data_IF_606417184066
#
_entry.id   IF_606417184066
#
_cell.length_a   1.000
_cell.length_b   1.000
_cell.length_c   1.000
_cell.angle_alpha   90.00
_cell.angle_beta   90.00
_cell.angle_gamma   90.00
#
_symmetry.space_group_name_H-M   'P 1'
#
loop_
_entity.id
_entity.type
_entity.pdbx_description
1 polymer ?
#
# COMPACT_ATOMS: atom_id res chain seq x y z
N UNK A 1 6.42 -13.00 7.75
CA UNK A 1 5.60 -11.93 7.59
C UNK A 1 5.66 -11.91 6.15
N UNK A 2 4.82 -11.56 5.48
CA UNK A 2 4.70 -11.54 3.97
C UNK A 2 4.10 -9.55 3.64
N UNK A 3 5.29 -9.51 2.76
CA UNK A 3 5.11 -8.01 2.09
C UNK A 3 4.31 -8.25 1.18
N UNK A 4 2.90 -7.21 0.93
CA UNK A 4 2.20 -8.13 0.28
C UNK A 4 1.93 -5.91 -0.81
N UNK A 5 2.36 -5.48 0.38
CA UNK A 5 2.59 -3.90 -0.34
C UNK A 5 3.61 -3.33 0.00
N UNK A 6 5.22 -3.64 -0.79
CA UNK A 6 6.25 -2.90 -0.76
C UNK A 6 6.03 -1.75 -1.90
N UNK A 7 6.69 -0.57 -1.17
CA UNK A 7 6.89 0.44 -2.70
C UNK A 7 8.31 0.22 -3.11
N UNK A 8 8.91 0.82 -4.49
CA UNK A 8 10.36 0.66 -4.99
C UNK A 8 10.19 2.26 -5.39
N UNK A 9 11.66 2.17 -6.30
CA UNK A 9 12.07 3.38 -6.79
C UNK A 9 10.80 3.66 -8.03
N UNK A 10 10.16 3.56 -8.18
CA UNK A 10 9.07 3.31 -9.20
C UNK A 10 7.59 4.04 -8.61
N UNK A 11 7.76 4.44 -7.38
CA UNK A 11 7.02 5.38 -6.89
C UNK A 11 7.97 6.58 -6.93
N UNK A 12 7.76 7.35 -7.67
CA UNK A 12 8.89 8.54 -8.01
C UNK A 12 9.03 9.62 -7.00
N UNK A 13 9.70 9.87 -6.49
CA UNK A 13 10.03 10.96 -5.30
C UNK A 13 8.72 10.69 -4.35
N UNK A 14 8.70 9.68 -4.12
CA UNK A 14 7.68 9.00 -2.68
C UNK A 14 8.42 8.63 -2.00
N UNK A 15 9.23 7.30 -2.95
CA UNK A 15 10.01 5.81 -2.00
C UNK A 15 11.51 5.96 -2.79
N UNK A 16 12.30 5.75 -1.81
CA UNK A 16 13.72 5.10 -2.23
C UNK A 16 13.31 4.07 -2.06
N UNK A 17 14.24 3.21 -3.35
CA UNK A 17 14.47 1.59 -2.76
C UNK A 17 14.50 0.44 -4.23
N UNK A 18 15.45 0.91 -5.04
CA UNK A 18 16.07 0.09 -6.12
C UNK A 18 15.60 -1.69 -6.15
N UNK A 19 14.96 -2.22 -6.71
CA UNK A 19 13.77 -3.30 -6.78
C UNK A 19 14.64 -4.56 -6.03
N UNK A 20 15.77 -4.57 -6.45
CA UNK A 20 16.42 -5.40 -5.75
C UNK A 20 17.04 -5.22 -4.21
N UNK A 21 17.12 -4.28 -3.88
CA UNK A 21 17.43 -4.22 -2.20
C UNK A 21 15.54 -4.34 -1.62
N UNK A 22 15.20 -3.73 -2.28
CA UNK A 22 13.63 -4.63 -1.71
C UNK A 22 13.67 -5.83 -1.78
N UNK A 23 13.39 -6.48 -2.64
CA UNK A 23 13.50 -8.26 -2.91
C UNK A 23 14.79 -9.07 -1.44
N UNK A 24 15.95 -7.84 -1.89
CA UNK A 24 16.89 -8.42 -0.63
C UNK A 24 16.70 -8.52 0.98
N UNK A 25 15.61 -7.41 1.07
CA UNK A 25 15.63 -7.21 2.42
C UNK A 25 14.14 -7.93 2.96
N UNK A 26 13.48 -8.10 1.77
CA UNK A 26 12.14 -9.46 2.03
C UNK A 26 12.78 -11.05 2.40
N UNK A 27 12.42 -11.01 3.60
CA UNK A 27 13.40 -12.71 3.43
C UNK A 27 12.17 -13.92 3.83
N UNK A 28 10.72 -13.50 2.74
CA UNK A 28 9.57 -14.68 2.47
C UNK A 28 9.69 -15.50 1.11
N UNK A 29 9.08 -16.40 0.49
CA UNK A 29 9.19 -17.06 -0.88
C UNK A 29 8.38 -16.13 -1.58
N UNK A 30 7.25 -15.29 -0.84
CA UNK A 30 6.81 -14.28 -2.17
C UNK A 30 6.90 -12.91 -1.47
N UNK A 31 6.84 -11.91 -2.08
CA UNK A 31 6.58 -10.10 -2.02
C UNK A 31 5.54 -9.75 -2.71
N UNK A 32 4.88 -8.30 -2.52
CA UNK A 32 4.27 -7.95 -3.52
C UNK A 32 4.93 -6.36 -3.55
N UNK A 33 4.31 -5.75 -4.71
CA UNK A 33 4.65 -4.38 -5.06
C UNK A 33 3.50 -3.54 -5.55
N UNK A 34 3.39 -2.54 -4.64
CA UNK A 34 2.24 -1.39 -4.86
C UNK A 34 3.10 -0.04 -5.01
N UNK A 35 3.49 0.28 -5.66
CA UNK A 35 4.02 1.31 -6.49
C UNK A 35 2.59 2.43 -6.80
N UNK A 36 3.23 3.59 -6.80
CA UNK A 36 2.18 4.69 -6.81
C UNK A 36 1.96 4.45 -8.49
N UNK A 37 1.28 3.51 -8.97
CA UNK A 37 0.96 3.16 -10.46
C UNK A 37 1.95 1.43 -11.06
N UNK A 38 2.02 1.19 -11.97
CA UNK A 38 2.52 0.02 -12.51
C UNK A 38 3.81 -0.43 -13.28
N UNK A 39 4.44 0.55 -13.33
CA UNK A 39 5.47 1.01 -14.26
C UNK A 39 6.55 -0.35 -13.82
N UNK A 40 6.37 -0.13 -12.46
CA UNK A 40 7.91 -1.24 -12.03
C UNK A 40 7.31 -2.87 -11.67
N UNK A 41 6.32 -3.44 -12.44
CA UNK A 41 5.64 -4.74 -12.63
C UNK A 41 6.70 -5.66 -13.16
N UNK A 42 6.87 -5.11 -14.57
CA UNK A 42 7.91 -6.09 -15.55
C UNK A 42 9.34 -6.01 -14.69
N UNK A 43 9.89 -5.32 -14.11
CA UNK A 43 11.00 -5.49 -13.80
C UNK A 43 11.09 -5.57 -12.26
N UNK A 44 10.56 -5.32 -11.44
CA UNK A 44 9.88 -6.55 -10.60
C UNK A 44 9.63 -7.82 -10.33
N UNK A 45 8.67 -8.49 -11.79
CA UNK A 45 8.84 -9.53 -11.89
C UNK A 45 10.18 -10.46 -12.06
N UNK A 46 10.96 -9.97 -12.95
CA UNK A 46 12.33 -10.13 -13.47
C UNK A 46 13.30 -10.52 -12.38
N UNK A 47 13.25 -9.80 -11.15
CA UNK A 47 13.47 -9.48 -10.01
C UNK A 47 13.33 -10.78 -9.48
N UNK A 48 12.19 -10.76 -8.63
CA UNK A 48 11.65 -12.13 -8.09
C UNK A 48 12.14 -13.48 -8.90
N UNK A 49 11.82 -13.30 -10.42
CA UNK A 49 12.06 -14.89 -10.74
C UNK A 49 13.60 -15.24 -10.69
N UNK A 50 14.68 -13.95 -10.57
CA UNK A 50 16.18 -14.05 -10.53
C UNK A 50 16.45 -14.95 -8.97
N UNK A 51 15.73 -14.26 -8.31
CA UNK A 51 15.45 -14.29 -6.35
C UNK A 51 14.83 -16.02 -6.12
N UNK A 52 14.10 -16.29 -7.02
CA UNK A 52 13.10 -17.44 -6.62
C UNK A 52 12.43 -17.63 -6.08
N UNK A 53 11.58 -15.93 -5.89
CA UNK A 53 10.70 -15.27 -5.33
C UNK A 53 9.33 -15.21 -5.73
N UNK A 54 7.95 -15.80 -5.60
CA UNK A 54 6.65 -15.29 -6.03
C UNK A 54 6.49 -13.86 -5.86
N UNK A 55 6.19 -13.24 -7.12
CA UNK A 55 5.72 -11.98 -7.21
C UNK A 55 4.28 -11.60 -6.93
N UNK A 56 3.75 -10.38 -6.07
CA UNK A 56 2.52 -10.09 -6.01
C UNK A 56 2.57 -8.79 -6.26
N UNK A 57 1.05 -8.75 -7.50
CA UNK A 57 1.07 -7.06 -8.17
C UNK A 57 -0.05 -6.72 -7.65
N UNK A 58 0.24 -5.38 -7.33
CA UNK A 58 -1.11 -4.29 -7.02
C UNK A 58 -0.26 -3.03 -7.39
N UNK A 59 -0.96 -2.06 -7.15
CA UNK A 59 -0.81 -0.74 -7.20
C UNK A 59 -1.27 0.00 -6.03
N UNK A 60 -0.75 1.33 -5.85
CA UNK A 60 -1.06 2.57 -4.63
C UNK A 60 -1.83 3.40 -5.32
N UNK A 61 -3.23 4.39 -5.01
CA UNK A 61 -3.48 5.07 -5.83
C UNK A 61 -4.53 5.68 -4.32
N UNK A 62 -4.44 6.56 -5.18
CA UNK A 62 -5.03 7.82 -3.90
C UNK A 62 -6.48 7.77 -3.69
N UNK A 63 -7.27 8.02 -2.75
CA UNK A 63 -8.68 7.50 -2.71
C UNK A 63 -9.43 8.81 -1.75
N UNK A 64 -10.19 9.38 -2.76
CA UNK A 64 -10.82 10.57 -2.22
C UNK A 64 -11.98 10.43 -1.84
N UNK A 65 -12.68 11.51 -1.53
CA UNK A 65 -14.30 11.59 -1.28
C UNK A 65 -15.04 11.74 -2.80
N UNK A 66 -14.58 12.69 -3.49
CA UNK A 66 -15.19 12.46 -5.09
C UNK A 66 -14.09 12.89 -5.73
N UNK A 67 -13.55 12.14 -6.59
CA UNK A 67 -12.53 12.01 -7.57
C UNK A 67 -13.08 13.38 -8.52
N UNK A 68 -14.02 14.21 -8.81
CA UNK A 68 -14.73 14.43 -10.38
C UNK A 68 -14.46 16.19 -9.29
N UNK A 69 -14.57 16.42 -8.15
CA UNK A 69 -14.66 17.89 -7.46
C UNK A 69 -13.35 18.37 -7.55
N UNK A 70 -13.13 19.13 -8.12
CA UNK A 70 -11.87 20.14 -8.17
C UNK A 70 -11.46 20.85 -7.07
N UNK A 71 -11.95 21.09 -5.82
CA UNK A 71 -11.75 21.50 -4.71
C UNK A 71 -10.26 20.34 -4.05
N UNK A 72 -10.14 21.22 -3.02
CA UNK A 72 -8.63 20.49 -2.17
C UNK A 72 -9.37 19.22 -1.00
N UNK A 73 -9.22 18.08 -1.40
CA UNK A 73 -9.53 17.11 -0.42
C UNK A 73 -8.23 16.40 0.17
N UNK A 74 -8.76 15.84 1.45
CA UNK A 74 -7.81 14.98 1.60
C UNK A 74 -7.36 13.57 1.09
N UNK A 75 -6.47 13.43 1.19
CA UNK A 75 -6.27 11.76 -0.14
C UNK A 75 -5.60 10.95 1.16
N UNK A 76 -6.71 9.75 0.66
CA UNK A 76 -5.96 8.48 1.48
C UNK A 76 -5.57 7.37 0.44
N UNK A 77 -3.90 6.71 0.93
CA UNK A 77 -3.34 6.06 -0.27
C UNK A 77 -4.08 5.25 -0.04
N UNK A 78 -4.39 3.83 -1.11
CA UNK A 78 -5.15 2.58 -0.60
C UNK A 78 -4.11 1.62 -2.00
N UNK A 79 -3.66 0.56 -1.51
CA UNK A 79 -3.39 -0.44 -2.15
C UNK A 79 -4.65 -1.21 -2.94
N UNK A 80 -4.44 -1.67 -4.04
CA UNK A 80 -5.06 -2.67 -4.67
C UNK A 80 -4.77 -3.73 -5.33
N UNK A 81 -4.41 -4.70 -4.65
CA UNK A 81 -3.67 -5.98 -5.12
C UNK A 81 -4.51 -7.09 -5.38
N UNK A 82 -3.88 -7.53 -6.84
CA UNK A 82 -4.51 -8.68 -7.82
C UNK A 82 -4.42 -10.48 -6.84
N UNK A 83 -5.17 -11.28 -6.81
CA UNK A 83 -5.55 -12.26 -6.42
C UNK A 83 -4.84 -13.48 -7.56
N UNK A 84 -5.29 -13.39 -9.09
CA UNK A 84 -5.04 -13.80 -10.23
C UNK A 84 -5.19 -12.84 -11.85
N UNK A 85 -4.81 -12.95 -12.45
CA UNK A 85 -4.93 -12.49 -13.64
C UNK A 85 -5.97 -11.34 -14.37
N UNK A 86 -7.20 -11.91 -13.70
CA UNK A 86 -8.46 -11.01 -13.84
C UNK A 86 -8.22 -9.77 -12.74
N UNK A 87 -8.17 -9.81 -11.62
CA UNK A 87 -7.91 -8.84 -10.66
C UNK A 87 -6.54 -8.02 -11.16
N UNK A 88 -5.58 -8.72 -11.84
CA UNK A 88 -4.13 -7.82 -12.42
C UNK A 88 -4.97 -6.68 -13.30
N UNK A 89 -5.91 -7.58 -14.31
CA UNK A 89 -6.24 -6.31 -15.67
C UNK A 89 -6.83 -5.59 -14.65
N UNK A 90 -7.74 -5.58 -14.11
CA UNK A 90 -8.62 -4.86 -12.98
C UNK A 90 -7.93 -3.91 -12.29
N UNK A 91 -7.05 -4.16 -11.66
CA UNK A 91 -5.89 -3.09 -11.21
C UNK A 91 -5.20 -1.92 -12.59
N UNK A 92 -5.23 -2.91 -13.65
CA UNK A 92 -4.48 -1.62 -14.64
C UNK A 92 -5.65 -0.76 -15.02
N UNK A 93 -7.04 -1.33 -15.10
CA UNK A 93 -8.32 -0.63 -15.24
C UNK A 93 -8.33 0.77 -14.16
N UNK A 94 -8.13 0.28 -12.58
CA UNK A 94 -8.07 1.25 -12.13
C UNK A 94 -7.43 2.32 -12.06
N UNK A 95 -5.78 1.78 -12.39
CA UNK A 95 -5.14 3.13 -12.59
C UNK A 95 -5.37 4.25 -13.94
N UNK A 96 -5.93 3.17 -14.82
CA UNK A 96 -6.15 4.06 -16.05
C UNK A 96 -7.09 5.00 -15.99
N UNK A 97 -8.39 4.28 -15.18
CA UNK A 97 -9.62 5.40 -14.49
C UNK A 97 -8.78 6.28 -13.31
N UNK A 98 -8.18 6.40 -12.47
CA UNK A 98 -7.83 7.76 -11.92
C UNK A 98 -6.74 8.22 -12.71
N UNK A 99 -6.21 7.92 -13.51
CA UNK A 99 -5.55 9.30 -14.25
C UNK A 99 -6.54 10.01 -15.70
N UNK A 100 -7.76 9.14 -15.91
CA UNK A 100 -8.73 9.94 -16.75
C UNK A 100 -8.47 11.49 -16.69
N UNK A 101 -9.45 12.06 -17.09
CA UNK A 101 -9.72 13.56 -17.23
C UNK A 101 -10.56 13.93 -16.22
N UNK A 102 -11.10 13.09 -16.13
CA UNK A 102 -12.61 13.15 -15.06
C UNK A 102 -12.22 13.59 -13.57
N UNK A 103 -11.22 12.40 -13.32
CA UNK A 103 -10.40 11.84 -12.41
C UNK A 103 -9.16 12.44 -11.95
N UNK A 104 -8.30 13.03 -12.61
CA UNK A 104 -6.93 13.14 -12.60
C UNK A 104 -7.35 14.79 -12.29
N UNK A 105 -6.72 15.45 -10.73
CA UNK A 105 -6.67 16.70 -10.08
C UNK A 105 -5.89 16.70 -9.41
N UNK A 106 -4.29 17.46 -9.80
CA UNK A 106 -2.90 17.72 -8.93
C UNK A 106 -2.16 16.00 -9.43
N UNK A 107 -2.85 15.17 -9.08
CA UNK A 107 -2.52 13.71 -8.93
C UNK A 107 -3.40 12.72 -9.32
N UNK A 108 -3.19 11.31 -10.12
CA UNK A 108 -4.25 10.18 -10.02
C UNK A 108 -5.08 9.84 -8.81
N UNK A 109 -6.36 10.13 -8.91
CA UNK A 109 -6.89 9.64 -7.47
C UNK A 109 -8.75 8.70 -8.32
N UNK A 110 -9.03 8.00 -7.25
CA UNK A 110 -10.51 7.51 -7.64
C UNK A 110 -11.24 8.06 -6.24
N UNK A 111 -13.03 8.31 -6.54
CA UNK A 111 -13.58 8.07 -5.10
C UNK A 111 -13.97 7.00 -4.60
N UNK A 112 -14.28 7.31 -3.25
CA UNK A 112 -14.30 5.86 -2.30
C UNK A 112 -15.92 5.31 -3.37
N UNK A 113 -16.36 5.85 -3.79
CA UNK A 113 -17.79 5.22 -4.63
C UNK A 113 -16.82 4.34 -5.59
N UNK A 114 -15.78 4.52 -5.94
CA UNK A 114 -15.22 3.15 -7.15
C UNK A 114 -15.16 1.54 -6.43
N UNK A 115 -14.89 2.30 -4.95
CA UNK A 115 -14.73 0.88 -4.02
C UNK A 115 -15.64 0.01 -4.51
N UNK A 116 -16.72 0.17 -4.41
CA UNK A 116 -18.06 -0.27 -4.46
C UNK A 116 -17.99 -1.35 -5.75
N UNK A 117 -17.57 -1.24 -6.84
CA UNK A 117 -17.55 -1.76 -8.51
C UNK A 117 -16.18 -2.94 -8.39
N UNK A 118 -15.63 -3.13 -7.50
CA UNK A 118 -14.20 -3.44 -7.37
C UNK A 118 -15.00 -4.85 -7.28
N UNK A 119 -14.12 -5.68 -8.33
CA UNK A 119 -14.74 -6.95 -8.16
C UNK A 119 -13.86 -8.28 -7.02
N UNK A 120 -14.47 -9.23 -6.81
CA UNK A 120 -13.42 -10.21 -5.49
C UNK A 120 -12.28 -10.61 -5.98
N UNK A 121 -11.49 -10.11 -7.10
CA UNK A 121 -10.53 -10.63 -7.30
C UNK A 121 -9.49 -9.76 -7.17
N UNK A 122 -9.63 -8.82 -6.54
CA UNK A 122 -9.23 -7.62 -5.96
C UNK A 122 -8.89 -7.48 -4.59
N UNK A 123 -8.13 -7.62 -3.77
CA UNK A 123 -7.83 -7.21 -2.34
C UNK A 123 -7.42 -5.73 -1.99
N UNK A 124 -8.47 -5.34 -1.08
CA UNK A 124 -8.32 -3.75 -0.99
C UNK A 124 -7.32 -3.43 -0.08
N UNK A 125 -6.63 -2.59 0.45
CA UNK A 125 -5.64 -2.35 1.68
C UNK A 125 -6.07 -0.75 2.05
N UNK A 126 -7.02 -0.47 3.07
CA UNK A 126 -7.57 0.77 3.39
C UNK A 126 -6.81 1.74 3.62
N UNK A 127 -5.59 1.32 3.45
CA UNK A 127 -4.50 2.82 3.65
C UNK A 127 -4.31 3.53 5.15
N UNK A 128 -3.68 4.08 5.93
CA UNK A 128 -3.45 4.23 6.97
C UNK A 128 -4.31 5.42 7.73
N UNK A 129 -5.38 6.15 6.70
CA UNK A 129 -6.06 7.16 7.37
C UNK A 129 -7.32 7.18 6.20
N UNK A 130 -8.70 5.88 6.33
CA UNK A 130 -9.30 5.94 5.54
C UNK A 130 -10.43 6.85 5.83
N UNK A 131 -11.53 7.33 5.09
CA UNK A 131 -12.78 7.59 5.65
C UNK A 131 -13.74 6.49 5.78
N UNK A 132 -13.72 6.27 7.43
CA UNK A 132 -13.91 4.96 7.98
C UNK A 132 -15.54 4.75 7.56
N UNK A 133 -16.38 6.05 7.68
CA UNK A 133 -17.82 5.92 7.23
C UNK A 133 -18.10 5.45 5.45
N UNK A 134 -16.77 5.80 4.88
CA UNK A 134 -17.21 5.71 3.31
C UNK A 134 -15.97 4.14 2.82
N UNK A 135 -15.89 3.31 3.55
CA UNK A 135 -15.97 2.22 3.99
C UNK A 135 -16.80 1.39 3.06
N UNK A 136 -16.67 0.46 1.99
CA UNK A 136 -17.59 -0.48 1.71
C UNK A 136 -17.76 -2.09 2.51
N UNK A 137 -18.84 -1.45 3.65
CA UNK A 137 -19.30 -2.71 4.81
C UNK A 137 -19.69 -4.00 4.26
N UNK A 138 -19.71 -4.03 2.58
CA UNK A 138 -20.18 -5.46 2.42
C UNK A 138 -18.74 -6.24 1.88
N UNK A 139 -17.91 -5.88 1.59
CA UNK A 139 -16.76 -6.30 0.97
C UNK A 139 -15.23 -6.65 1.93
N UNK A 140 -15.97 -7.22 3.17
CA UNK A 140 -15.06 -7.92 4.12
C UNK A 140 -14.38 -8.52 3.87
N UNK A 141 -14.60 -9.38 2.98
CA UNK A 141 -13.62 -10.43 2.73
C UNK A 141 -12.70 -10.29 1.59
N UNK A 142 -12.45 -9.39 1.21
CA UNK A 142 -11.73 -8.68 0.38
C UNK A 142 -11.19 -7.10 0.99
N UNK A 143 -11.57 -6.40 1.31
CA UNK A 143 -10.65 -5.18 2.50
C UNK A 143 -10.66 -5.31 3.69
N UNK A 144 -9.28 -5.02 3.97
CA UNK A 144 -8.74 -4.98 4.99
C UNK A 144 -8.12 -4.08 5.64
N UNK A 145 -8.14 -3.85 6.59
CA UNK A 145 -7.83 -2.31 7.52
C UNK A 145 -6.21 -2.65 7.61
N UNK A 146 -5.55 -1.74 7.00
CA UNK A 146 -4.05 -1.80 7.02
C UNK A 146 -4.03 -1.42 8.60
N UNK A 147 -2.92 -2.20 8.86
CA UNK A 147 -1.78 -1.50 10.58
C UNK A 147 -0.95 -1.08 10.46
N UNK A 148 -0.31 -0.32 10.93
CA UNK A 148 1.55 0.20 10.34
C UNK A 148 2.10 0.74 11.43
N UNK A 149 3.36 1.27 11.27
CA UNK A 149 3.28 2.28 12.63
C UNK A 149 3.09 3.04 13.13
N UNK A 150 2.47 4.09 11.53
CA UNK A 150 1.35 5.23 11.59
C UNK A 150 0.16 5.16 12.31
N UNK A 151 -0.29 3.84 12.11
CA UNK A 151 -1.53 3.42 12.44
C UNK A 151 -1.67 4.26 14.06
N UNK A 152 -3.46 3.98 14.35
CA UNK A 152 -4.01 3.97 15.56
C UNK A 152 -4.59 2.71 16.17
N UNK A 153 -4.92 2.88 17.69
CA UNK A 153 -5.59 1.58 17.91
C UNK A 153 -7.03 1.77 17.38
N UNK A 154 -7.91 2.92 16.63
CA UNK A 154 -8.49 3.51 16.66
C UNK A 154 -8.86 2.17 15.33
N UNK A 155 -7.70 1.89 14.72
CA UNK A 155 -7.71 1.15 13.55
C UNK A 155 -8.54 -0.22 13.84
N UNK A 156 -7.85 -1.26 14.61
CA UNK A 156 -8.23 -2.71 15.27
C UNK A 156 -9.48 -2.22 16.41
N UNK A 157 -10.17 -1.56 16.92
CA UNK A 157 -11.28 -0.75 17.32
C UNK A 157 -12.72 -1.01 16.45
N UNK A 158 -12.04 0.13 15.11
CA UNK A 158 -12.39 -0.41 13.64
C UNK A 158 -13.04 -1.76 13.48
N UNK A 159 -12.24 -2.66 12.92
CA UNK A 159 -12.03 -4.22 12.68
C UNK A 159 -12.89 -4.82 13.63
N UNK A 160 -12.61 -4.94 14.78
CA UNK A 160 -13.71 -5.76 15.95
C UNK A 160 -15.21 -5.27 16.05
N UNK A 161 -15.59 -3.69 15.82
CA UNK A 161 -16.52 -3.17 15.79
C UNK A 161 -17.49 -3.56 14.50
N UNK A 162 -16.91 -3.37 13.29
CA UNK A 162 -17.29 -3.72 12.14
C UNK A 162 -17.59 -5.23 11.33
N UNK A 163 -16.38 -6.30 12.23
CA UNK A 163 -16.19 -7.43 11.15
C UNK A 163 -15.07 -7.38 10.37
N UNK A 164 -14.13 -6.46 10.00
CA UNK A 164 -12.80 -6.77 9.29
C UNK A 164 -11.46 -7.15 9.45
N UNK A 165 -10.95 -7.58 8.85
CA UNK A 165 -9.70 -8.17 9.04
C UNK A 165 -8.58 -6.85 9.43
N UNK A 166 -7.82 -7.16 10.14
CA UNK A 166 -6.72 -6.20 10.18
C UNK A 166 -5.76 -7.07 9.17
N UNK A 167 -4.84 -6.18 9.02
CA UNK A 167 -3.39 -6.62 8.27
C UNK A 167 -2.25 -5.39 8.19
N UNK A 168 -0.99 -6.34 8.94
CA UNK A 168 -0.11 -5.90 8.68
C UNK A 168 0.92 -5.25 7.65
N UNK A 169 1.59 -4.42 7.57
CA UNK A 169 2.34 -3.29 6.86
C UNK A 169 3.16 -2.72 7.28
N UNK A 170 4.18 -2.73 6.36
CA UNK A 170 5.81 -1.66 6.91
C UNK A 170 5.01 -0.25 6.06
N UNK A 171 4.35 0.00 5.54
CA UNK A 171 3.97 1.51 4.79
C UNK A 171 5.16 1.84 4.09
N UNK A 172 6.26 1.12 3.61
CA UNK A 172 8.12 1.44 3.22
C UNK A 172 8.19 2.38 2.44
N UNK A 173 9.23 3.03 2.94
CA UNK A 173 9.45 4.59 1.79
C UNK A 173 10.97 4.07 1.34
N UNK A 174 11.56 3.38 2.10
CA UNK A 174 13.21 2.39 1.75
C UNK A 174 13.20 1.48 2.48
N UNK A 175 14.34 0.48 1.61
CA UNK A 175 14.43 -0.98 2.03
C UNK A 175 14.88 -1.11 3.54
N UNK A 176 15.91 -0.69 3.83
CA UNK A 176 16.55 -0.88 5.06
C UNK A 176 16.88 0.41 5.83
N UNK A 177 17.11 0.36 7.58
CA UNK A 177 17.78 1.67 8.15
C UNK A 177 18.82 2.11 7.55
N UNK A 178 19.43 1.73 7.00
CA UNK A 178 20.78 2.24 6.57
C UNK A 178 20.51 3.11 5.50
N UNK A 179 19.35 2.73 4.52
CA UNK A 179 18.78 3.63 3.33
C UNK A 179 17.93 5.01 3.61
N UNK A 180 17.74 5.23 4.89
CA UNK A 180 17.04 6.32 5.44
C UNK A 180 17.93 7.66 4.38
N UNK A 181 19.17 8.05 4.76
CA UNK A 181 19.83 9.23 4.31
C UNK A 181 19.60 9.29 3.09
N UNK A 182 19.74 8.17 1.98
CA UNK A 182 19.45 8.02 0.55
C UNK A 182 17.83 8.69 0.47
N UNK A 183 16.74 8.19 1.18
CA UNK A 183 15.69 8.51 1.36
C UNK A 183 15.45 9.82 1.43
N UNK A 184 16.12 10.43 2.43
CA UNK A 184 16.02 12.07 3.03
C UNK A 184 16.57 13.17 1.83
N UNK A 185 17.92 12.93 1.15
CA UNK A 185 18.61 13.24 -0.23
C UNK A 185 17.08 13.18 -1.17
N UNK A 186 16.43 12.73 -1.84
CA UNK A 186 15.48 11.89 -2.37
C UNK A 186 14.04 12.83 -2.73
N UNK A 187 13.59 13.36 -1.08
CA UNK A 187 12.47 13.89 -1.12
C UNK A 187 12.48 15.22 -0.40
N UNK A 188 14.04 15.61 -0.36
CA UNK A 188 14.51 16.84 0.40
C UNK A 188 14.75 17.26 1.56
N UNK A 189 15.05 18.14 2.20
CA UNK A 189 15.40 17.52 3.36
C UNK A 189 14.90 18.33 3.97
N UNK A 190 13.84 19.28 4.14
CA UNK A 190 12.99 20.29 4.58
C UNK A 190 11.58 19.19 5.01
N UNK A 191 11.56 17.81 5.00
CA UNK A 191 10.38 17.24 5.91
C UNK A 191 10.94 16.62 7.05
N UNK A 192 9.61 17.29 7.82
CA UNK A 192 9.92 16.67 9.31
C UNK A 192 10.60 15.10 9.99
N UNK A 193 11.43 15.66 10.55
CA UNK A 193 12.10 14.28 11.30
C UNK A 193 10.66 12.72 11.39
N UNK A 194 10.96 12.35 10.71
CA UNK A 194 9.42 10.84 11.05
C UNK A 194 10.60 10.29 11.97
N UNK A 195 9.65 10.30 13.09
CA UNK A 195 10.22 9.42 14.05
C UNK A 195 10.31 8.11 14.14
N UNK A 196 8.94 7.60 13.24
CA UNK A 196 8.73 6.22 13.05
C UNK A 196 9.18 5.31 12.10
N UNK A 197 9.79 4.15 11.93
CA UNK A 197 10.83 3.36 11.04
C UNK A 197 9.55 3.41 9.82
N UNK A 198 10.26 3.79 8.81
CA UNK A 198 9.75 3.36 7.43
C UNK A 198 10.74 2.95 6.25
N UNK A 199 11.21 1.66 6.64
CA UNK A 199 11.78 0.82 6.20
C UNK A 199 11.03 -0.49 5.77
N UNK A 200 11.30 -1.53 5.33
CA UNK A 200 10.88 -3.20 5.79
C UNK A 200 11.13 -3.69 6.83
N UNK A 201 9.88 -3.55 7.26
CA UNK A 201 10.30 -4.10 8.87
C UNK A 201 10.04 -5.70 8.83
N UNK A 202 10.47 -6.41 9.76
CA UNK A 202 10.71 -7.47 9.59
C UNK A 202 9.38 -7.94 10.97
N UNK A 203 9.17 -8.81 11.28
CA UNK A 203 7.49 -9.49 11.91
C UNK A 203 8.46 -8.64 13.68
N UNK A 204 9.44 -9.26 14.41
CA UNK A 204 10.02 -8.64 15.34
C UNK A 204 10.20 -7.09 15.48
N UNK A 205 10.51 -6.56 14.18
CA UNK A 205 10.32 -5.46 14.27
C UNK A 205 9.05 -4.44 14.58
N UNK A 206 7.91 -5.32 13.87
CA UNK A 206 6.72 -4.61 13.49
C UNK A 206 5.84 -4.54 14.57
N UNK A 207 6.31 -6.49 15.79
CA UNK A 207 5.78 -6.17 17.11
C UNK A 207 6.37 -4.83 17.91
N UNK A 208 8.12 -4.74 17.90
CA UNK A 208 8.26 -3.55 18.83
C UNK A 208 7.47 -2.30 18.75
N UNK A 209 7.63 -1.87 17.65
CA UNK A 209 6.67 -1.05 17.03
C UNK A 209 4.99 -0.89 17.08
N UNK A 210 4.28 -1.83 17.20
CA UNK A 210 2.81 -1.60 17.67
C UNK A 210 2.38 -2.82 18.45
N UNK A 211 2.85 -2.69 19.61
CA UNK A 211 3.06 -3.75 20.79
C UNK A 211 1.37 -4.45 21.00
N UNK A 212 0.72 -3.64 20.25
CA UNK A 212 -0.82 -4.19 20.35
C UNK A 212 -1.63 -5.02 18.88
N UNK A 213 -0.44 -5.22 18.32
CA UNK A 213 -1.07 -5.77 16.94
C UNK A 213 -1.66 -7.17 17.32
N UNK A 214 -2.72 -7.59 16.90
CA UNK A 214 -3.32 -9.18 16.88
C UNK A 214 -2.15 -10.07 15.90
N UNK A 215 -1.82 -10.83 16.28
CA UNK A 215 -1.25 -12.12 15.51
C UNK A 215 -1.68 -11.94 14.42
N UNK A 216 -2.93 -12.37 14.58
CA UNK A 216 -3.99 -12.75 13.24
C UNK A 216 -3.37 -11.72 11.72
N UNK A 217 -2.82 -10.28 12.14
CA UNK A 217 -3.02 -9.66 11.58
C UNK A 217 -1.42 -9.90 10.86
N UNK A 218 -0.63 -10.66 11.03
CA UNK A 218 1.23 -10.48 10.38
C UNK A 218 1.26 -11.71 9.93
N UNK A 219 -0.53 -13.06 10.16
CA UNK A 219 -0.38 -13.88 9.47
C UNK A 219 -0.55 -14.12 7.63
#
# INVERSE_FOLDING_TARGET
MLHIRARTEYSFRKAYGPIANIIESDGGDAIGIADAGTWGHVPFSNACKKAGKKPIFGAEIAVVIDSTDRSKQTANMMAFIAKNNEGLSEVYELVTRSTSKENFYYFPRLSYSDLFDISGNVIILSGTHPEWGLLPLTRKDDLYIEINPMSSKKALEFCEKKGFKPVATSDNYYPKVSDRKAYEVLVGMNRMERTKPMHLLNEHEMLDCIPWLPDEAIE
#
